data_IF_163375001195
#
_entry.id   IF_163375001195
#
_cell.length_a   1.000
_cell.length_b   1.000
_cell.length_c   1.000
_cell.angle_alpha   90.00
_cell.angle_beta   90.00
_cell.angle_gamma   90.00
#
_symmetry.space_group_name_H-M   'P 1'
#
loop_
_entity.id
_entity.type
_entity.pdbx_description
1 polymer ?
#
# COMPACT_ATOMS: atom_id res chain seq x y z
N UNK A 1 -84.62 1.93 14.92
CA UNK A 1 -84.52 3.56 14.65
C UNK A 1 -83.76 4.01 15.64
N UNK A 2 -82.43 4.51 15.43
CA UNK A 2 -81.92 5.62 15.99
C UNK A 2 -82.13 7.13 16.10
N UNK A 3 -81.12 7.48 17.16
CA UNK A 3 -80.81 8.73 17.38
C UNK A 3 -80.09 9.27 18.93
N UNK A 4 -79.09 9.22 18.67
CA UNK A 4 -78.01 9.77 19.86
C UNK A 4 -76.80 9.95 19.21
N UNK A 5 -75.92 11.04 18.40
CA UNK A 5 -75.64 12.33 19.08
C UNK A 5 -73.89 12.02 18.67
N UNK A 6 -73.26 13.07 17.86
CA UNK A 6 -71.97 12.49 17.66
C UNK A 6 -70.96 13.74 18.53
N UNK A 7 -71.00 12.98 19.79
CA UNK A 7 -69.66 13.69 20.36
C UNK A 7 -69.36 12.94 21.51
N UNK A 8 -68.29 11.73 21.31
CA UNK A 8 -67.30 11.76 21.88
C UNK A 8 -65.81 11.71 21.11
N UNK A 9 -64.89 12.12 21.84
CA UNK A 9 -63.60 12.82 21.35
C UNK A 9 -62.65 11.52 20.92
N UNK A 10 -62.06 11.53 19.73
CA UNK A 10 -61.43 10.63 19.05
C UNK A 10 -60.15 10.96 18.82
N UNK A 11 -60.01 12.21 18.56
CA UNK A 11 -58.82 13.40 18.01
C UNK A 11 -57.40 12.76 18.93
N UNK A 12 -57.61 11.26 18.28
CA UNK A 12 -56.25 10.91 18.59
C UNK A 12 -55.68 10.10 17.38
N UNK A 13 -54.50 10.66 17.10
CA UNK A 13 -53.76 9.73 15.26
C UNK A 13 -53.86 10.66 14.14
N UNK A 14 -53.45 11.95 14.26
CA UNK A 14 -53.89 12.04 12.80
C UNK A 14 -52.54 13.37 12.25
N UNK A 15 -51.95 13.95 13.68
CA UNK A 15 -51.07 14.75 13.34
C UNK A 15 -49.51 14.18 13.69
N UNK A 16 -49.42 13.21 13.17
CA UNK A 16 -47.94 12.72 13.02
C UNK A 16 -47.54 11.40 11.83
N UNK A 17 -48.49 11.66 10.80
CA UNK A 17 -48.40 10.86 9.93
C UNK A 17 -47.23 11.85 8.88
N UNK A 18 -46.76 12.90 8.64
CA UNK A 18 -46.74 13.80 7.73
C UNK A 18 -44.92 13.65 8.40
N UNK A 19 -44.70 13.87 9.73
CA UNK A 19 -43.32 13.72 10.34
C UNK A 19 -43.14 11.71 10.37
N UNK A 20 -43.84 11.28 10.30
CA UNK A 20 -43.48 9.47 10.31
C UNK A 20 -43.19 9.58 8.71
N UNK A 21 -43.69 9.79 7.79
CA UNK A 21 -43.25 9.24 6.05
C UNK A 21 -42.13 10.07 6.31
N UNK A 22 -41.71 11.62 6.45
CA UNK A 22 -40.46 12.14 6.08
C UNK A 22 -39.53 11.68 6.69
N UNK A 23 -39.76 11.47 7.97
CA UNK A 23 -38.57 10.35 8.43
C UNK A 23 -38.06 8.82 8.36
N UNK A 24 -39.10 8.25 7.56
CA UNK A 24 -39.45 7.31 6.87
C UNK A 24 -38.50 7.08 5.43
N UNK A 25 -39.17 8.04 4.79
CA UNK A 25 -38.79 8.34 3.51
C UNK A 25 -37.12 8.80 3.58
N UNK A 26 -36.80 9.34 4.65
CA UNK A 26 -35.17 10.19 4.73
C UNK A 26 -34.72 8.35 4.87
N UNK A 27 -34.85 7.81 5.93
CA UNK A 27 -34.45 6.66 6.67
C UNK A 27 -34.38 5.51 5.44
N UNK A 28 -35.33 5.65 3.99
CA UNK A 28 -35.22 4.52 3.41
C UNK A 28 -34.20 5.37 1.97
N UNK A 29 -33.92 6.38 2.01
CA UNK A 29 -33.31 7.02 1.31
C UNK A 29 -31.58 6.78 1.35
N UNK A 30 -31.49 7.07 2.53
CA UNK A 30 -30.10 6.64 3.37
C UNK A 30 -30.07 5.46 3.16
N UNK A 31 -30.45 4.03 3.09
CA UNK A 31 -30.26 2.95 2.89
C UNK A 31 -29.94 3.10 1.56
N UNK A 32 -31.17 3.36 0.66
CA UNK A 32 -30.83 3.53 -0.90
C UNK A 32 -29.16 4.19 -1.32
N UNK A 33 -28.86 5.18 -0.48
CA UNK A 33 -27.57 5.39 -0.82
C UNK A 33 -26.15 4.42 -0.37
N UNK A 34 -26.78 3.96 0.85
CA UNK A 34 -25.45 2.75 1.50
C UNK A 34 -25.57 1.59 0.54
N UNK A 35 -26.73 1.05 -0.19
CA UNK A 35 -26.80 0.22 -0.83
C UNK A 35 -25.91 0.91 -2.38
N UNK A 36 -26.15 1.80 -2.64
CA UNK A 36 -24.99 1.78 -3.71
C UNK A 36 -23.61 2.58 -3.70
N UNK A 37 -23.25 2.34 -2.06
CA UNK A 37 -22.20 2.81 -2.16
C UNK A 37 -21.54 1.10 -1.86
N UNK A 38 -22.02 -0.12 -1.59
CA UNK A 38 -21.61 -0.95 -1.43
C UNK A 38 -21.21 -1.69 -2.83
N UNK A 39 -22.42 -1.37 -3.49
CA UNK A 39 -21.97 -1.86 -5.19
C UNK A 39 -21.28 -1.21 -5.75
N UNK A 40 -20.79 -0.25 -5.65
CA UNK A 40 -19.46 0.31 -6.22
C UNK A 40 -18.12 0.29 -5.13
N UNK A 41 -18.42 -0.41 -3.89
CA UNK A 41 -17.05 -1.09 -3.72
C UNK A 41 -16.78 -2.12 -4.29
N UNK A 42 -17.64 -3.40 -4.60
CA UNK A 42 -17.19 -4.11 -5.57
C UNK A 42 -15.98 -3.98 -6.97
N UNK A 43 -16.16 -2.70 -7.23
CA UNK A 43 -15.06 -2.14 -8.80
C UNK A 43 -14.36 -1.57 -8.07
N UNK A 44 -13.51 -1.60 -6.03
CA UNK A 44 -12.65 -1.01 -5.97
C UNK A 44 -11.67 -1.91 -5.56
N UNK A 45 -11.21 -2.51 -6.09
CA UNK A 45 -10.16 -3.76 -5.55
C UNK A 45 -8.91 -3.43 -4.84
N UNK A 46 -9.18 -2.42 -3.93
CA UNK A 46 -8.18 -2.03 -3.31
C UNK A 46 -7.47 -2.94 -1.92
N UNK A 47 -6.37 -2.78 -1.78
CA UNK A 47 -5.95 -3.56 -0.21
C UNK A 47 -5.73 -2.42 0.34
N UNK A 48 -6.27 -2.14 1.62
CA UNK A 48 -5.91 -1.90 2.67
C UNK A 48 -4.61 -2.27 3.90
N UNK A 49 -3.75 -1.93 4.34
CA UNK A 49 -3.44 -2.57 5.24
C UNK A 49 -4.17 -2.09 7.09
N UNK A 50 -3.86 -3.25 7.68
CA UNK A 50 -4.55 -3.43 9.05
C UNK A 50 -4.04 -2.32 10.07
N UNK A 51 -3.03 -1.75 10.12
CA UNK A 51 -2.36 -0.60 10.50
C UNK A 51 -3.12 0.85 10.42
N UNK A 52 -3.64 0.42 8.77
CA UNK A 52 -4.34 2.07 8.19
C UNK A 52 -5.99 2.16 8.97
N UNK A 53 -6.53 0.87 9.46
CA UNK A 53 -7.52 0.71 9.74
C UNK A 53 -7.32 0.89 11.42
N UNK A 54 -6.56 0.14 12.38
CA UNK A 54 -6.19 0.66 13.32
C UNK A 54 -6.38 2.15 13.69
N UNK A 55 -5.81 3.11 13.03
CA UNK A 55 -5.58 4.20 12.97
C UNK A 55 -6.86 5.08 12.89
N UNK A 56 -7.90 4.56 12.12
CA UNK A 56 -9.29 5.16 11.69
C UNK A 56 -9.73 4.99 12.99
N UNK A 57 -10.03 3.46 13.97
CA UNK A 57 -10.56 2.93 14.90
C UNK A 57 -10.28 4.02 16.30
N UNK A 58 -9.06 4.39 16.39
CA UNK A 58 -8.14 5.08 16.95
C UNK A 58 -8.65 7.04 16.72
N UNK A 59 -9.44 7.34 15.75
CA UNK A 59 -9.27 7.97 15.60
C UNK A 59 -7.87 9.73 14.97
N UNK A 60 -7.17 8.82 14.66
CA UNK A 60 -5.46 9.45 14.11
C UNK A 60 -5.99 9.41 12.66
N UNK A 61 -5.14 10.45 12.39
CA UNK A 61 -5.18 10.08 11.12
C UNK A 61 -4.15 8.93 9.90
N UNK A 62 -4.71 8.69 9.08
CA UNK A 62 -4.26 7.40 8.44
C UNK A 62 -2.84 7.84 7.35
N UNK A 63 -3.04 8.79 6.59
CA UNK A 63 -1.52 9.15 6.89
C UNK A 63 -0.23 9.23 6.99
N UNK A 64 -0.37 9.01 9.21
CA UNK A 64 0.32 8.82 9.21
C UNK A 64 1.11 7.77 9.01
N UNK A 65 0.48 6.49 8.82
CA UNK A 65 0.93 5.02 8.19
C UNK A 65 1.72 5.50 7.15
N UNK A 66 1.44 6.01 6.02
CA UNK A 66 1.97 6.54 4.88
C UNK A 66 3.44 7.26 4.80
N UNK A 67 3.16 8.24 5.78
CA UNK A 67 4.49 8.75 6.11
C UNK A 67 5.72 8.18 7.15
N UNK A 68 4.87 7.29 7.75
CA UNK A 68 6.08 6.38 8.46
C UNK A 68 6.66 4.71 7.31
N UNK A 69 5.79 4.65 6.87
CA UNK A 69 6.10 3.57 6.06
C UNK A 69 7.31 4.51 4.56
N UNK A 70 7.25 5.54 4.16
CA UNK A 70 7.80 6.27 3.64
C UNK A 70 9.18 6.53 4.09
N UNK A 71 9.43 6.97 5.40
CA UNK A 71 10.32 7.26 6.33
C UNK A 71 11.27 6.19 6.36
N UNK A 72 11.03 5.06 6.80
CA UNK A 72 11.16 3.83 7.20
C UNK A 72 11.92 3.61 5.79
N UNK A 73 11.76 3.49 4.38
CA UNK A 73 12.07 3.43 3.24
C UNK A 73 13.55 4.03 3.00
N UNK A 74 13.03 5.24 3.56
CA UNK A 74 14.38 5.91 3.02
C UNK A 74 15.57 6.01 4.02
N UNK A 75 15.34 5.64 5.52
CA UNK A 75 15.89 5.65 6.36
C UNK A 75 16.72 3.74 6.23
N UNK A 76 15.93 2.76 5.48
CA UNK A 76 16.61 1.32 5.16
C UNK A 76 17.68 1.58 3.85
N UNK A 77 16.87 2.30 2.94
CA UNK A 77 17.76 2.86 2.16
C UNK A 77 19.25 3.30 2.18
N UNK A 78 19.00 4.44 2.57
CA UNK A 78 20.18 4.70 2.81
C UNK A 78 21.31 4.07 3.86
N UNK A 79 20.53 3.10 5.35
CA UNK A 79 21.77 2.43 5.89
C UNK A 79 22.12 1.37 4.27
N UNK A 80 21.17 1.00 3.83
CA UNK A 80 21.44 -0.37 2.73
C UNK A 80 22.30 0.07 2.19
N UNK A 81 22.59 1.42 1.52
CA UNK A 81 23.84 2.32 0.21
C UNK A 81 25.17 1.83 1.48
N UNK A 82 25.13 2.58 2.57
CA UNK A 82 26.18 3.04 3.34
C UNK A 82 27.10 1.32 3.78
N UNK A 83 26.08 -0.02 3.75
CA UNK A 83 26.48 -1.04 3.97
C UNK A 83 27.14 -1.13 3.07
N UNK A 84 26.46 -1.25 1.61
CA UNK A 84 27.07 -1.47 0.60
C UNK A 84 28.51 -0.55 0.17
N UNK A 85 28.32 0.98 0.53
CA UNK A 85 29.74 1.61 0.29
C UNK A 85 30.35 1.15 1.11
N UNK A 86 30.50 0.70 2.37
CA UNK A 86 31.62 0.57 3.24
C UNK A 86 32.08 -0.97 2.91
N UNK A 87 31.43 -1.86 2.65
CA UNK A 87 31.79 -3.63 1.64
C UNK A 87 32.71 -3.12 0.08
N UNK A 88 32.32 -2.02 -0.43
CA UNK A 88 33.19 -1.59 -1.53
C UNK A 88 34.38 -1.07 -1.32
N UNK A 89 34.14 -0.21 -0.38
CA UNK A 89 35.66 0.19 0.65
C UNK A 89 36.35 -0.48 1.04
N UNK A 90 35.79 -1.67 1.76
CA UNK A 90 37.01 -2.17 1.73
C UNK A 90 37.25 -3.74 0.94
N UNK A 91 36.48 -4.29 -0.01
CA UNK A 91 37.27 -4.88 -0.76
C UNK A 91 38.40 -4.12 -1.65
N UNK A 92 38.04 -2.68 -2.17
CA UNK A 92 39.30 -2.12 -2.78
C UNK A 92 40.34 -1.68 -2.08
N UNK A 93 40.41 -1.33 -0.51
CA UNK A 93 41.86 -1.52 0.20
C UNK A 93 42.00 -2.67 -0.03
N UNK A 94 41.53 -3.65 0.26
CA UNK A 94 41.97 -5.29 0.40
C UNK A 94 42.64 -5.38 -0.77
N UNK A 95 42.40 -5.20 -1.60
CA UNK A 95 42.77 -5.43 -3.17
C UNK A 95 44.19 -4.76 -3.79
N UNK A 96 43.92 -3.48 -3.07
CA UNK A 96 45.35 -2.59 -3.09
C UNK A 96 46.21 -2.89 -2.71
N UNK A 97 46.09 -3.30 -1.00
CA UNK A 97 47.31 -4.11 -0.04
C UNK A 97 47.63 -5.44 -1.04
N UNK A 98 46.95 -6.57 -1.50
CA UNK A 98 47.11 -7.74 -2.01
C UNK A 98 47.89 -7.40 -3.42
N UNK A 99 47.62 -6.63 -4.22
CA UNK A 99 48.21 -6.25 -5.73
C UNK A 99 49.65 -5.83 -5.49
N UNK A 100 50.26 -5.02 -4.21
CA UNK A 100 51.60 -4.72 -3.81
C UNK A 100 51.98 -6.42 -3.45
N UNK A 101 51.41 -7.19 -2.51
CA UNK A 101 52.48 -8.32 -2.03
C UNK A 101 52.01 -9.37 -2.93
N UNK A 102 51.00 -9.62 -3.82
CA UNK A 102 51.02 -10.85 -4.95
C UNK A 102 50.12 -10.48 -5.89
N UNK A 103 50.83 -9.89 -7.12
CA UNK A 103 50.75 -9.33 -8.46
C UNK A 103 49.91 -10.67 -8.99
N UNK A 104 50.23 -11.77 -9.50
CA UNK A 104 49.93 -12.41 -10.15
C UNK A 104 48.44 -13.30 -9.57
N UNK A 105 48.54 -13.85 -8.18
CA UNK A 105 47.32 -14.01 -7.53
C UNK A 105 46.49 -12.99 -7.65
N UNK A 106 46.37 -11.67 -7.82
CA UNK A 106 45.78 -10.49 -8.16
C UNK A 106 44.95 -10.52 -9.26
N UNK A 107 45.38 -10.96 -10.45
CA UNK A 107 44.85 -11.11 -11.84
C UNK A 107 43.88 -12.12 -11.95
N UNK A 108 44.72 -13.21 -11.52
CA UNK A 108 44.12 -14.46 -11.35
C UNK A 108 42.28 -14.41 -10.83
N UNK A 109 42.30 -13.62 -9.52
CA UNK A 109 41.54 -13.34 -9.36
C UNK A 109 40.44 -12.35 -9.82
N UNK A 110 40.98 -11.37 -10.44
CA UNK A 110 40.15 -11.01 -11.45
C UNK A 110 39.81 -11.13 -12.37
N UNK A 111 40.06 -12.56 -13.09
CA UNK A 111 39.65 -12.85 -14.52
C UNK A 111 38.31 -13.86 -13.51
N UNK A 112 38.19 -14.73 -12.41
CA UNK A 112 37.59 -15.65 -11.87
C UNK A 112 36.39 -14.30 -11.44
N UNK A 113 36.84 -13.49 -10.87
CA UNK A 113 35.11 -12.82 -10.76
C UNK A 113 34.78 -11.93 -11.98
N UNK A 114 35.65 -11.61 -12.67
CA UNK A 114 34.77 -11.13 -14.13
C UNK A 114 33.72 -12.45 -15.03
N UNK A 115 34.43 -13.69 -14.66
CA UNK A 115 33.55 -15.00 -15.12
C UNK A 115 32.10 -15.10 -14.63
N UNK A 116 32.63 -15.17 -12.82
CA UNK A 116 31.53 -15.40 -11.89
C UNK A 116 30.65 -13.86 -12.32
N UNK A 117 30.80 -13.19 -12.47
CA UNK A 117 30.01 -11.90 -12.29
C UNK A 117 28.99 -11.95 -13.53
N UNK A 118 29.60 -12.33 -15.04
CA UNK A 118 29.18 -12.65 -16.31
C UNK A 118 28.12 -13.80 -16.01
N UNK A 119 28.25 -14.92 -15.27
CA UNK A 119 27.32 -16.24 -15.06
C UNK A 119 26.57 -15.42 -14.40
N UNK A 120 26.45 -14.59 -13.09
CA UNK A 120 24.98 -14.20 -12.44
C UNK A 120 24.50 -13.65 -13.43
N UNK A 121 24.93 -12.31 -14.25
CA UNK A 121 24.19 -11.91 -14.72
C UNK A 121 23.74 -12.81 -15.92
N UNK A 122 23.98 -13.50 -16.85
CA UNK A 122 23.36 -14.76 -17.63
C UNK A 122 22.29 -15.32 -16.55
N UNK A 123 22.18 -15.64 -15.33
CA UNK A 123 21.32 -16.54 -14.65
C UNK A 123 20.16 -15.24 -14.13
N UNK A 124 20.49 -14.08 -13.70
CA UNK A 124 19.83 -13.18 -13.53
C UNK A 124 18.24 -13.05 -14.82
N UNK A 125 19.38 -12.88 -16.21
CA UNK A 125 18.85 -12.62 -17.34
C UNK A 125 17.54 -13.83 -17.77
N UNK A 126 18.52 -15.33 -17.76
CA UNK A 126 17.34 -16.07 -18.12
C UNK A 126 15.92 -16.53 -16.94
N UNK A 127 16.53 -16.16 -15.72
CA UNK A 127 15.18 -16.11 -14.78
C UNK A 127 13.79 -14.57 -14.83
N UNK A 128 14.61 -13.95 -15.51
CA UNK A 128 13.61 -12.76 -15.38
C UNK A 128 12.72 -12.80 -16.95
N UNK A 129 12.94 -14.18 -17.03
CA UNK A 129 11.43 -14.25 -18.55
C UNK A 129 10.09 -15.20 -17.86
N UNK A 130 9.51 -13.92 -17.04
CA UNK A 130 8.05 -14.21 -16.86
C UNK A 130 7.01 -12.52 -17.47
N UNK A 131 6.01 -13.03 -17.56
CA UNK A 131 5.40 -11.93 -18.07
C UNK A 131 4.38 -11.41 -17.60
N UNK A 132 4.98 -10.38 -17.39
CA UNK A 132 4.32 -8.69 -17.55
C UNK A 132 4.87 -7.55 -17.18
N UNK A 133 4.52 -6.42 -18.11
CA UNK A 133 4.83 -5.40 -17.29
C UNK A 133 6.08 -4.32 -17.61
N UNK A 134 6.61 -3.90 -18.69
CA UNK A 134 7.48 -2.84 -18.91
C UNK A 134 7.39 -2.31 -18.27
N UNK A 135 8.62 -1.82 -16.80
CA UNK A 135 8.94 -0.76 -16.65
C UNK A 135 10.59 -0.68 -16.85
N UNK A 136 10.65 0.26 -17.89
CA UNK A 136 11.92 0.43 -18.93
C UNK A 136 12.50 1.52 -17.90
N UNK A 137 13.23 1.27 -16.76
CA UNK A 137 14.40 2.06 -15.96
C UNK A 137 15.07 2.40 -16.77
N UNK A 138 15.36 4.00 -17.56
CA UNK A 138 15.94 4.68 -18.47
C UNK A 138 17.74 5.25 -17.45
N UNK A 139 18.49 4.07 -17.45
CA UNK A 139 19.91 4.07 -17.09
C UNK A 139 20.42 5.41 -17.99
N UNK A 140 20.00 6.30 -16.90
CA UNK A 140 21.07 8.18 -17.15
C UNK A 140 22.48 7.42 -16.70
N UNK A 141 22.89 8.32 -18.00
CA UNK A 141 24.81 8.78 -18.01
C UNK A 141 25.03 9.08 -16.62
#
# INVERSE_FOLDING_TARGET
MPRIHWTVLGLVQFCDVPFAYLSWFLSNGLVVELDNMVKLSEKCNIQVPMEVLNLIDDGKNPDEFTRDVINSCIAKNQVTKGKTDAFKGLRKHLLEELEQAFPDEVESYREIRAISAAESKRLAQAQSSLPNGDVKVKTEL
#
